data_IF_536364266224
#
_entry.id   IF_536364266224
#
_cell.length_a   1.000
_cell.length_b   1.000
_cell.length_c   1.000
_cell.angle_alpha   90.00
_cell.angle_beta   90.00
_cell.angle_gamma   90.00
#
_symmetry.space_group_name_H-M   'P 1'
#
loop_
_entity.id
_entity.type
_entity.pdbx_description
1 polymer ?
#
# COMPACT_ATOMS: atom_id res chain seq x y z
N UNK A 1 -2.07 -17.45 -3.17
CA UNK A 1 -2.35 -16.25 -3.96
C UNK A 1 -1.49 -15.64 -5.17
N UNK A 2 -1.78 -15.50 -6.10
CA UNK A 2 -1.49 -15.32 -7.11
C UNK A 2 -1.18 -13.07 -6.85
N UNK A 3 -0.35 -12.43 -7.84
CA UNK A 3 -0.35 -10.88 -7.24
C UNK A 3 -1.94 -10.22 -7.40
N UNK A 4 -2.08 -10.76 -8.46
CA UNK A 4 -3.55 -10.00 -8.74
C UNK A 4 -4.69 -10.10 -7.85
N UNK A 5 -4.50 -11.49 -7.50
CA UNK A 5 -5.19 -11.26 -5.98
C UNK A 5 -5.24 -10.93 -4.96
N UNK A 6 -3.81 -10.75 -4.65
CA UNK A 6 -3.29 -10.09 -3.52
C UNK A 6 -3.77 -8.69 -3.68
N UNK A 7 -3.69 -8.18 -4.79
CA UNK A 7 -4.00 -6.62 -4.98
C UNK A 7 -5.25 -6.21 -5.00
N UNK A 8 -6.43 -7.45 -5.51
CA UNK A 8 -8.00 -7.37 -5.22
C UNK A 8 -8.09 -7.07 -3.92
N UNK A 9 -7.48 -8.23 -3.22
CA UNK A 9 -7.88 -8.28 -1.76
C UNK A 9 -7.58 -7.38 -0.75
N UNK A 10 -6.29 -7.08 -0.68
CA UNK A 10 -5.99 -6.10 0.11
C UNK A 10 -7.05 -4.80 1.11
N UNK A 11 -7.90 -4.30 0.56
CA UNK A 11 -8.44 -3.24 0.47
C UNK A 11 -9.82 -4.13 1.35
N UNK A 12 -10.09 -4.90 1.15
CA UNK A 12 -11.49 -6.01 1.94
C UNK A 12 -10.77 -6.35 2.99
N UNK A 13 -9.20 -7.15 3.13
CA UNK A 13 -8.59 -6.64 4.32
C UNK A 13 -8.58 -5.58 5.45
N UNK A 14 -7.86 -4.46 5.15
CA UNK A 14 -8.25 -3.63 5.80
C UNK A 14 -9.43 -2.84 6.04
N UNK A 15 -10.76 -3.19 5.33
CA UNK A 15 -11.91 -2.65 6.17
C UNK A 15 -12.85 -3.77 6.92
N UNK A 16 -12.01 -4.90 6.81
CA UNK A 16 -11.95 -6.31 8.11
C UNK A 16 -11.51 -5.72 9.11
N UNK A 17 -9.94 -5.48 9.03
CA UNK A 17 -9.70 -4.67 10.41
C UNK A 17 -10.24 -3.40 11.33
N UNK A 18 -10.37 -2.92 10.12
CA UNK A 18 -10.97 -1.52 10.41
C UNK A 18 -12.30 -1.46 11.32
N UNK A 19 -13.21 -2.23 10.85
CA UNK A 19 -14.79 -3.28 11.58
C UNK A 19 -13.88 -3.38 12.68
N UNK A 20 -13.33 -3.95 13.00
CA UNK A 20 -12.84 -4.64 14.71
C UNK A 20 -11.74 -3.85 15.64
N UNK A 21 -11.39 -2.89 15.08
CA UNK A 21 -10.69 -2.05 15.64
C UNK A 21 -11.58 -1.02 16.47
N UNK A 22 -11.43 -0.62 17.56
CA UNK A 22 -11.64 0.15 18.45
C UNK A 22 -11.38 1.59 18.22
N UNK A 23 -12.60 2.22 18.01
CA UNK A 23 -12.55 3.89 17.98
C UNK A 23 -11.32 4.76 18.25
N UNK A 24 -11.39 4.80 19.74
CA UNK A 24 -9.99 5.22 20.31
C UNK A 24 -8.54 4.46 20.07
N UNK A 25 -8.76 3.08 19.50
CA UNK A 25 -7.23 3.07 19.25
C UNK A 25 -7.19 3.20 18.00
N UNK A 26 -7.63 3.46 17.00
CA UNK A 26 -7.37 4.03 15.56
C UNK A 26 -6.49 5.01 15.04
N UNK A 27 -6.52 5.72 16.34
CA UNK A 27 -5.49 7.20 16.19
C UNK A 27 -3.88 6.70 17.07
N UNK A 28 -3.91 5.79 17.72
CA UNK A 28 -2.95 5.30 18.74
C UNK A 28 -1.77 4.49 18.00
N UNK A 29 -0.73 5.16 17.63
CA UNK A 29 0.48 4.29 17.40
C UNK A 29 1.28 3.41 18.32
N UNK A 30 1.19 1.85 17.24
CA UNK A 30 2.02 1.21 18.35
C UNK A 30 3.50 0.97 16.97
N UNK A 31 4.23 1.48 16.80
CA UNK A 31 5.76 1.10 15.62
C UNK A 31 5.27 2.46 14.77
N UNK A 32 5.78 2.83 13.26
CA UNK A 32 6.00 4.08 12.86
C UNK A 32 4.61 4.99 12.48
N UNK A 33 3.19 3.86 11.80
CA UNK A 33 2.08 4.67 12.02
C UNK A 33 1.12 4.05 13.08
N UNK A 34 0.12 5.10 12.87
CA UNK A 34 -1.20 4.48 13.52
C UNK A 34 -2.41 4.02 12.36
N UNK A 35 -3.16 3.33 12.63
CA UNK A 35 -4.21 2.39 11.72
C UNK A 35 -4.31 3.35 10.58
N UNK A 36 -5.24 4.61 11.22
CA UNK A 36 -5.55 5.57 10.16
C UNK A 36 -4.51 6.17 9.39
N UNK A 37 -2.83 6.17 9.61
CA UNK A 37 -1.97 6.49 8.65
C UNK A 37 -1.49 5.12 8.15
N UNK A 38 -1.80 4.15 8.45
CA UNK A 38 -1.39 3.10 7.48
C UNK A 38 -2.21 3.12 6.42
N UNK A 39 -3.58 3.60 6.42
CA UNK A 39 -4.63 3.69 5.45
C UNK A 39 -4.83 4.74 4.50
N UNK A 40 -4.26 5.68 5.02
CA UNK A 40 -3.62 6.75 4.28
C UNK A 40 -2.75 6.99 3.34
N UNK A 41 -1.35 6.37 3.98
CA UNK A 41 -0.57 6.17 3.14
C UNK A 41 -0.32 5.25 1.93
N UNK A 42 -1.57 4.21 2.22
CA UNK A 42 -1.48 3.46 1.38
C UNK A 42 -2.55 3.70 0.07
N UNK A 43 -3.66 4.58 0.45
CA UNK A 43 -4.36 5.20 -0.25
C UNK A 43 -3.49 6.43 -1.07
N UNK A 44 -2.32 6.70 -0.49
CA UNK A 44 -1.99 8.30 -1.53
C UNK A 44 -0.72 7.50 -2.59
N UNK A 45 -0.13 6.50 -1.59
CA UNK A 45 0.97 5.82 -2.78
C UNK A 45 0.34 4.85 -3.19
N UNK A 46 -0.86 4.32 -3.63
CA UNK A 46 -1.65 3.50 -4.55
C UNK A 46 -2.04 4.64 -5.40
N UNK A 47 -2.08 5.87 -5.75
CA UNK A 47 -2.25 7.11 -6.32
C UNK A 47 -0.99 6.89 -7.10
N UNK A 48 0.00 7.09 -6.57
CA UNK A 48 1.22 7.52 -7.02
C UNK A 48 1.70 6.03 -7.82
N UNK A 49 1.62 5.00 -7.77
CA UNK A 49 1.96 3.89 -8.15
C UNK A 49 0.96 3.83 -9.28
N UNK A 50 -0.07 3.86 -9.19
CA UNK A 50 -1.03 4.12 -10.94
C UNK A 50 -0.61 5.53 -11.79
N UNK A 51 -0.14 6.54 -11.07
CA UNK A 51 0.99 7.71 -11.71
C UNK A 51 2.19 6.70 -12.60
N UNK A 52 2.80 6.51 -11.80
CA UNK A 52 4.10 6.03 -12.41
C UNK A 52 3.70 4.92 -13.41
N UNK A 53 3.23 4.05 -12.90
CA UNK A 53 2.41 3.37 -14.13
C UNK A 53 1.96 3.57 -15.68
N UNK A 54 0.91 4.95 -15.21
CA UNK A 54 0.57 5.53 -16.44
C UNK A 54 1.76 6.31 -17.25
N UNK A 55 3.24 6.97 -16.27
CA UNK A 55 4.00 7.12 -16.98
C UNK A 55 5.03 6.37 -17.85
N UNK A 56 5.05 4.55 -16.90
CA UNK A 56 5.88 4.25 -17.65
C UNK A 56 5.54 3.77 -19.19
N UNK A 57 3.57 3.66 -18.97
CA UNK A 57 2.70 3.36 -20.52
C UNK A 57 3.25 4.64 -21.38
N UNK A 58 3.11 5.81 -20.79
CA UNK A 58 3.09 6.90 -22.59
C UNK A 58 4.34 7.43 -22.36
N UNK A 59 5.41 7.47 -21.59
CA UNK A 59 6.87 8.05 -21.64
C UNK A 59 7.83 7.08 -22.02
N UNK A 60 9.04 8.22 -22.65
CA UNK A 60 10.28 7.17 -23.10
C UNK A 60 10.79 7.06 -21.60
N UNK A 61 11.33 6.56 -20.97
CA UNK A 61 12.43 6.34 -20.13
C UNK A 61 12.00 7.77 -19.17
N UNK A 62 10.92 7.69 -18.11
CA UNK A 62 9.94 8.56 -17.28
C UNK A 62 11.17 8.68 -15.72
N UNK A 63 11.20 9.17 -15.51
CA UNK A 63 12.11 9.75 -14.42
C UNK A 63 11.04 9.75 -13.39
N UNK A 64 10.87 8.48 -12.27
CA UNK A 64 9.75 8.67 -10.98
C UNK A 64 10.56 8.96 -9.87
N UNK A 65 9.56 10.20 -9.36
CA UNK A 65 10.58 10.65 -8.05
C UNK A 65 9.96 9.62 -6.90
N UNK A 66 11.07 9.41 -6.14
CA UNK A 66 10.51 9.26 -4.54
C UNK A 66 8.85 9.66 -3.95
N UNK A 67 8.65 8.97 -2.95
CA UNK A 67 7.70 9.08 -2.32
C UNK A 67 7.76 8.51 -0.58
N UNK A 68 7.92 10.16 -0.02
CA UNK A 68 8.55 9.96 1.21
C UNK A 68 7.19 10.02 2.01
N UNK A 69 6.67 8.53 2.46
CA UNK A 69 5.63 8.82 3.32
C UNK A 69 5.77 9.13 4.70
N UNK A 70 6.57 9.40 5.03
CA UNK A 70 6.53 9.81 6.54
C UNK A 70 6.57 10.99 6.80
N UNK A 71 7.02 12.37 5.75
CA UNK A 71 7.36 13.31 5.30
C UNK A 71 5.47 13.77 4.98
N UNK A 72 4.75 12.92 4.00
CA UNK A 72 3.72 12.84 3.41
C UNK A 72 2.65 12.60 4.45
N UNK A 73 3.08 11.67 5.81
CA UNK A 73 1.82 11.61 6.64
C UNK A 73 2.20 13.28 8.02
N UNK A 74 2.81 13.48 7.84
CA UNK A 74 2.78 14.53 8.59
C UNK A 74 2.49 15.79 8.28
N UNK A 75 2.71 16.17 7.02
CA UNK A 75 2.30 17.38 5.88
C UNK A 75 0.84 17.33 5.81
N UNK A 76 0.37 16.39 5.64
CA UNK A 76 -1.27 15.94 4.76
C UNK A 76 -1.98 15.43 6.58
N UNK A 77 -1.36 15.51 7.77
CA UNK A 77 -1.60 15.41 8.94
C UNK A 77 -2.51 14.19 9.11
N UNK A 78 -2.32 13.00 8.55
CA UNK A 78 -2.78 11.81 8.26
C UNK A 78 -4.02 11.25 10.12
N UNK A 79 -3.36 11.80 11.24
CA UNK A 79 -3.97 11.15 12.21
C UNK A 79 -5.35 11.92 12.60
N UNK A 80 -5.14 12.96 11.90
CA UNK A 80 -6.71 13.89 11.89
C UNK A 80 -7.43 13.40 10.93
N UNK A 81 -7.50 12.60 9.68
CA UNK A 81 -8.11 12.25 8.85
C UNK A 81 -8.80 11.31 8.82
N UNK A 82 -10.35 11.14 8.81
CA UNK A 82 -11.27 10.13 8.98
C UNK A 82 -10.78 8.86 7.82
N UNK A 83 -11.15 7.73 8.96
CA UNK A 83 -10.56 6.43 8.71
C UNK A 83 -11.35 5.82 7.33
N UNK A 84 -12.76 6.10 7.57
CA UNK A 84 -13.59 5.12 6.43
C UNK A 84 -13.48 5.82 4.99
N UNK A 85 -13.46 7.30 4.96
CA UNK A 85 -12.45 7.78 3.48
C UNK A 85 -11.08 7.11 3.63
N UNK A 86 -10.38 7.08 4.09
CA UNK A 86 -9.05 6.28 3.81
C UNK A 86 -9.57 5.46 2.97
N UNK A 87 -9.84 4.41 3.65
CA UNK A 87 -10.31 2.71 3.26
C UNK A 87 -11.33 3.24 1.47
N UNK A 88 -11.71 4.24 1.62
CA UNK A 88 -12.84 4.48 0.35
C UNK A 88 -11.65 4.74 -0.41
N UNK A 89 -10.60 6.00 -0.39
CA UNK A 89 -10.22 6.66 -1.39
C UNK A 89 -9.15 5.09 -1.58
N UNK A 90 -8.54 3.99 -0.71
CA UNK A 90 -7.30 2.87 -1.47
C UNK A 90 -8.43 2.48 -2.12
N UNK A 91 -9.44 1.84 -1.17
CA UNK A 91 -10.29 0.66 -2.64
C UNK A 91 -10.48 1.47 -3.81
N UNK A 92 -10.47 2.66 -4.26
CA UNK A 92 -11.15 3.54 -5.61
C UNK A 92 -9.53 3.31 -6.17
N UNK A 93 -8.92 3.83 -5.62
CA UNK A 93 -7.46 3.42 -6.03
C UNK A 93 -6.45 2.15 -6.70
N UNK A 94 -6.56 1.34 -5.83
CA UNK A 94 -6.48 0.01 -6.12
C UNK A 94 -7.29 -0.78 -7.50
N UNK A 95 -8.50 0.12 -7.28
CA UNK A 95 -9.80 -0.71 -8.36
C UNK A 95 -8.98 0.32 -10.36
N UNK A 96 -8.51 1.21 -9.97
CA UNK A 96 -7.96 1.93 -10.84
C UNK A 96 -6.13 1.12 -10.92
N UNK A 97 -5.38 0.72 -10.28
CA UNK A 97 -4.49 0.62 -10.79
C UNK A 97 -4.76 -0.94 -11.56
N UNK A 98 -6.23 -1.75 -11.00
CA UNK A 98 -6.21 -3.08 -11.14
C UNK A 98 -6.49 -2.97 -12.54
N UNK A 99 -7.23 -1.91 -13.12
CA UNK A 99 -7.47 -2.07 -14.36
C UNK A 99 -6.70 -1.11 -15.25
N UNK A 100 -5.67 -0.60 -15.15
CA UNK A 100 -4.74 -0.05 -15.81
C UNK A 100 -3.72 -1.19 -16.16
N UNK A 101 -3.34 -2.27 -15.04
CA UNK A 101 -2.70 -3.33 -15.08
C UNK A 101 -3.32 -4.37 -15.98
N UNK A 102 -4.72 -4.46 -16.02
CA UNK A 102 -5.49 -5.52 -16.60
C UNK A 102 -5.77 -5.36 -18.37
N UNK A 103 -5.27 -4.00 -18.43
CA UNK A 103 -5.15 -3.26 -19.86
C UNK A 103 -3.97 -3.09 -20.44
N UNK A 104 -2.64 -3.35 -19.47
CA UNK A 104 -1.66 -3.39 -20.60
C UNK A 104 -1.11 -4.23 -21.67
N UNK A 105 -0.69 -4.11 -23.01
CA UNK A 105 -0.43 -4.90 -24.11
C UNK A 105 0.67 -5.94 -23.95
N UNK A 106 0.83 -6.92 -23.89
CA UNK A 106 1.80 -7.96 -23.77
C UNK A 106 3.21 -7.58 -23.74
N UNK A 107 3.16 -6.42 -24.78
CA UNK A 107 4.59 -5.18 -25.34
C UNK A 107 5.21 -4.66 -24.57
N UNK A 108 4.11 -4.01 -23.93
CA UNK A 108 4.29 -2.81 -22.90
C UNK A 108 5.04 -3.61 -21.82
N UNK A 109 4.67 -4.54 -21.07
CA UNK A 109 5.70 -4.76 -20.21
C UNK A 109 6.78 -4.69 -19.99
N UNK A 110 7.95 -4.82 -21.01
CA UNK A 110 9.04 -4.47 -21.22
C UNK A 110 9.16 -3.18 -21.15
N UNK A 111 8.42 -2.11 -20.71
CA UNK A 111 9.08 -0.16 -20.62
C UNK A 111 9.46 -0.05 -19.26
N UNK A 112 10.53 1.03 -19.40
CA UNK A 112 11.18 1.10 -18.58
C UNK A 112 11.05 2.41 -18.41
N UNK A 113 11.95 2.79 -16.65
CA UNK A 113 12.03 4.11 -16.40
C UNK A 113 13.34 4.39 -15.40
N UNK A 114 12.97 5.40 -14.32
CA UNK A 114 14.47 5.38 -13.04
C UNK A 114 13.26 5.92 -12.26
N UNK A 115 13.25 5.06 -10.92
CA UNK A 115 12.89 5.69 -9.88
C UNK A 115 13.84 6.23 -8.77
N UNK A 116 13.72 7.39 -8.32
CA UNK A 116 14.56 7.89 -7.47
C UNK A 116 14.89 7.08 -6.66
N UNK A 117 16.02 6.84 -5.83
CA UNK A 117 16.29 5.77 -5.06
C UNK A 117 17.22 4.72 -5.06
N UNK A 118 16.35 4.26 -6.02
CA UNK A 118 16.10 2.87 -6.38
C UNK A 118 16.30 2.68 -7.91
N UNK A 119 16.53 3.25 -9.27
CA UNK A 119 17.24 2.99 -10.06
C UNK A 119 16.32 2.61 -11.18
N UNK A 120 17.15 1.78 -12.05
CA UNK A 120 16.04 1.16 -13.38
C UNK A 120 14.58 0.37 -12.86
N UNK A 121 14.02 0.77 -13.22
CA UNK A 121 12.23 0.30 -13.10
C UNK A 121 11.36 0.03 -14.21
N UNK A 122 10.92 -1.34 -14.34
CA UNK A 122 10.10 -2.04 -15.44
C UNK A 122 8.67 -2.30 -14.91
N UNK A 123 7.32 -1.43 -15.93
CA UNK A 123 6.31 -2.01 -15.57
C UNK A 123 5.93 -3.58 -15.35
N UNK A 124 6.27 -4.45 -15.65
CA UNK A 124 6.53 -5.67 -15.15
C UNK A 124 6.86 -6.27 -13.82
N UNK A 125 7.85 -5.05 -13.04
CA UNK A 125 7.94 -5.39 -11.97
C UNK A 125 6.86 -4.81 -11.06
N UNK A 126 6.47 -3.44 -11.25
CA UNK A 126 5.20 -2.86 -10.63
C UNK A 126 4.42 -3.63 -9.51
N UNK A 127 3.42 -4.62 -10.60
CA UNK A 127 2.51 -5.13 -9.60
C UNK A 127 2.97 -6.16 -8.59
N UNK A 128 4.45 -6.69 -8.61
CA UNK A 128 5.39 -7.38 -7.00
C UNK A 128 5.30 -6.03 -6.60
N UNK A 129 5.78 -5.18 -6.88
CA UNK A 129 6.27 -3.94 -5.39
C UNK A 129 5.12 -3.31 -5.02
N UNK A 130 4.03 -3.46 -5.27
CA UNK A 130 2.97 -2.73 -4.67
C UNK A 130 2.25 -4.13 -4.09
N UNK A 131 2.32 -5.41 -4.57
CA UNK A 131 2.36 -6.12 -3.49
C UNK A 131 3.45 -6.74 -2.42
N UNK A 132 4.72 -6.10 -2.36
CA UNK A 132 5.51 -6.45 -1.16
C UNK A 132 5.44 -4.89 -0.27
N UNK A 133 5.03 -3.89 -1.00
CA UNK A 133 4.68 -2.92 -0.45
C UNK A 133 3.54 -2.90 0.76
N UNK A 134 2.33 -3.66 -0.02
CA UNK A 134 0.98 -4.27 0.73
C UNK A 134 0.92 -5.24 2.07
N UNK A 135 2.18 -6.31 2.01
CA UNK A 135 2.63 -6.66 2.81
C UNK A 135 3.44 -6.30 3.94
N UNK A 136 4.06 -5.21 3.37
CA UNK A 136 5.15 -4.54 4.45
C UNK A 136 4.29 -3.96 5.72
N UNK A 137 2.88 -3.01 4.70
CA UNK A 137 2.09 -2.41 6.02
C UNK A 137 1.14 -3.62 6.80
N UNK A 138 0.53 -5.17 5.90
CA UNK A 138 -0.26 -5.79 6.52
C UNK A 138 0.92 -6.32 7.96
N UNK A 139 2.14 -6.80 8.31
CA UNK A 139 2.75 -6.82 8.88
C UNK A 139 2.82 -5.92 9.95
N UNK A 140 2.80 -4.85 9.51
CA UNK A 140 3.45 -3.12 10.84
C UNK A 140 2.09 -3.46 11.33
N UNK A 141 0.61 -3.38 10.48
CA UNK A 141 -0.48 -3.73 11.22
C UNK A 141 -1.03 -4.87 12.09
N UNK A 142 -0.21 -5.77 11.29
CA UNK A 142 -0.30 -6.92 12.76
C UNK A 142 0.58 -6.98 13.91
N UNK A 143 1.71 -6.31 13.97
CA UNK A 143 2.34 -5.85 14.88
C UNK A 143 1.62 -4.73 15.87
N UNK A 144 0.79 -3.99 15.27
CA UNK A 144 0.16 -2.81 16.04
C UNK A 144 -1.10 -3.25 16.55
N UNK A 145 -1.99 -4.26 15.68
CA UNK A 145 -2.75 -5.50 16.52
C UNK A 145 -2.42 -5.75 17.58
N UNK A 146 -1.35 -6.81 17.71
CA UNK A 146 -0.65 -7.11 18.60
C UNK A 146 -0.54 -6.79 19.77
N UNK A 147 -0.50 -5.60 20.12
CA UNK A 147 -0.22 -4.62 20.85
C UNK A 147 -1.19 -3.62 21.34
N UNK A 148 -1.86 -3.30 20.38
CA UNK A 148 -3.26 -2.60 21.12
C UNK A 148 -4.73 -3.29 21.11
N UNK A 149 -4.86 -4.39 20.02
CA UNK A 149 -5.96 -5.09 20.45
C UNK A 149 -5.42 -7.06 20.27
N UNK A 150 -4.80 -7.51 21.64
CA UNK A 150 -3.78 -8.30 21.07
C UNK A 150 -5.15 -9.93 20.87
N UNK A 151 -6.32 -9.93 21.08
CA UNK A 151 -7.35 -10.36 20.80
C UNK A 151 -7.87 -10.81 19.23
N UNK A 152 -7.63 -9.53 18.73
CA UNK A 152 -8.11 -9.33 17.38
C UNK A 152 -7.83 -10.85 16.07
N UNK A 153 -9.02 -11.05 15.54
CA UNK A 153 -8.79 -12.64 15.25
C UNK A 153 -7.72 -12.14 13.87
N UNK A 154 -7.63 -11.13 13.53
CA UNK A 154 -6.90 -11.09 12.03
C UNK A 154 -5.10 -11.40 12.40
N UNK A 155 -4.83 -11.08 13.35
CA UNK A 155 -3.36 -11.10 13.50
C UNK A 155 -2.51 -12.51 13.10
N UNK A 156 -3.40 -13.57 12.81
CA UNK A 156 -2.51 -14.80 12.57
C UNK A 156 -2.82 -14.60 11.05
N UNK A 157 -4.05 -14.01 10.62
CA UNK A 157 -4.57 -14.27 9.01
C UNK A 157 -3.08 -13.17 8.18
N UNK A 158 -3.28 -11.83 8.79
CA UNK A 158 -1.79 -11.35 8.66
C UNK A 158 -1.01 -11.79 8.67
N UNK A 159 -0.27 -11.81 9.36
CA UNK A 159 0.99 -12.64 9.68
C UNK A 159 0.97 -13.86 8.73
N UNK A 160 0.55 -14.39 8.10
CA UNK A 160 0.03 -15.73 6.55
C UNK A 160 0.00 -14.69 5.49
N UNK A 161 -0.59 -13.79 5.07
CA UNK A 161 -0.33 -12.73 4.11
C UNK A 161 1.06 -12.29 3.68
N UNK A 162 1.58 -11.40 4.82
CA UNK A 162 2.46 -11.14 4.85
C UNK A 162 3.86 -11.76 5.25
N UNK A 163 3.88 -13.07 5.17
CA UNK A 163 5.05 -14.73 5.07
C UNK A 163 5.66 -13.76 3.40
N UNK A 164 6.54 -13.84 3.16
CA UNK A 164 7.27 -13.97 1.82
C UNK A 164 6.87 -12.11 1.33
N UNK A 165 6.37 -11.05 2.02
CA UNK A 165 7.24 -9.84 1.52
C UNK A 165 8.45 -9.54 2.41
N UNK A 166 9.03 -8.17 2.30
CA UNK A 166 10.22 -7.51 2.51
C UNK A 166 9.58 -7.30 4.26
N UNK A 167 10.75 -7.74 4.58
CA UNK A 167 11.18 -6.72 6.05
C UNK A 167 10.95 -5.67 6.43
N UNK A 168 9.47 -5.34 6.97
CA UNK A 168 9.15 -3.92 7.56
C UNK A 168 10.79 -2.59 6.55
N UNK A 169 10.32 -2.54 5.38
CA UNK A 169 11.28 -0.91 5.56
C UNK A 169 10.56 0.02 6.45
N UNK A 170 12.02 0.29 6.97
CA UNK A 170 11.68 1.55 7.58
C UNK A 170 11.32 2.67 6.27
N UNK A 171 10.42 2.92 6.73
CA UNK A 171 9.42 4.23 5.74
C UNK A 171 9.80 4.48 4.61
N UNK A 172 9.46 3.39 3.32
CA UNK A 172 9.36 4.66 2.07
C UNK A 172 9.40 6.12 2.27
#
# INVERSE_FOLDING_TARGET
MDLFGMLSGTPAILARIAAQVPAELVRVRSGPFALVEHVWHMADLEREFAERIRRLLGEADPFLPDFDGERIAKERQYLTLDLAAGLTAFAAAREETLRFLGAVASEAWARCGRQEGVGAVSLAEMPGRIVDHDRAHLNEISDLLADLVPAHPMIAELRAVAQGGPKSSKAA
#
